data_IF_845247407547
#
_entry.id   IF_845247407547
#
_cell.length_a   1.000
_cell.length_b   1.000
_cell.length_c   1.000
_cell.angle_alpha   90.00
_cell.angle_beta   90.00
_cell.angle_gamma   90.00
#
_symmetry.space_group_name_H-M   'P 1'
#
loop_
_entity.id
_entity.type
_entity.pdbx_description
1 polymer ?
#
# COMPACT_ATOMS: atom_id res chain seq x y z
N UNK A 1 2.39 31.82 14.42
CA UNK A 1 1.11 32.52 13.97
C UNK A 1 0.09 31.45 13.37
N UNK A 2 -0.67 31.24 14.08
CA UNK A 2 -1.83 30.09 13.44
C UNK A 2 -2.69 30.84 12.07
N UNK A 3 -2.43 29.73 11.42
CA UNK A 3 -3.39 30.17 10.04
C UNK A 3 -4.88 30.56 10.28
N UNK A 4 -4.79 31.99 10.15
CA UNK A 4 -5.80 32.64 10.23
C UNK A 4 -6.77 32.53 8.86
N UNK A 5 -7.30 31.61 8.81
CA UNK A 5 -8.68 30.85 7.41
C UNK A 5 -9.05 29.49 7.39
N UNK A 6 -7.99 28.70 7.92
CA UNK A 6 -8.18 27.05 7.97
C UNK A 6 -9.76 26.67 8.44
N UNK A 7 -10.65 27.77 9.14
CA UNK A 7 -11.69 27.41 9.58
C UNK A 7 -12.78 27.47 8.87
N UNK A 8 -12.71 28.75 7.56
CA UNK A 8 -13.08 28.72 6.28
C UNK A 8 -13.41 27.64 5.31
N UNK A 9 -12.26 27.09 5.29
CA UNK A 9 -11.83 25.76 4.43
C UNK A 9 -12.61 24.93 5.51
N UNK A 10 -12.64 24.72 6.17
CA UNK A 10 -13.37 23.36 7.16
C UNK A 10 -14.54 23.67 7.03
N UNK A 11 -15.10 25.06 6.99
CA UNK A 11 -16.55 24.64 7.24
C UNK A 11 -16.94 24.42 5.64
N UNK A 12 -16.31 25.11 4.63
CA UNK A 12 -16.41 25.10 3.25
C UNK A 12 -16.67 23.39 2.60
N UNK A 13 -15.85 22.74 3.57
CA UNK A 13 -15.57 21.80 3.18
C UNK A 13 -16.38 20.81 3.70
N UNK A 14 -17.41 20.99 4.95
CA UNK A 14 -18.76 20.18 5.89
C UNK A 14 -19.80 21.03 5.57
N UNK A 15 -20.00 21.63 5.40
CA UNK A 15 -21.27 22.64 5.07
C UNK A 15 -21.71 22.50 3.50
N UNK A 16 -20.61 22.90 2.89
CA UNK A 16 -21.43 23.45 1.11
C UNK A 16 -20.84 22.15 0.28
N UNK A 17 -19.55 21.05 0.39
CA UNK A 17 -19.07 20.38 -0.29
C UNK A 17 -20.16 18.78 0.24
N UNK A 18 -20.22 18.88 1.33
CA UNK A 18 -20.62 17.22 2.00
C UNK A 18 -22.00 17.43 2.63
N UNK A 19 -22.04 18.55 2.87
CA UNK A 19 -23.24 18.62 3.90
C UNK A 19 -23.28 18.18 5.06
N UNK A 20 -24.35 18.56 6.19
CA UNK A 20 -24.14 17.30 7.14
C UNK A 20 -24.47 15.96 6.82
N UNK A 21 -23.65 15.13 7.23
CA UNK A 21 -23.17 13.58 6.93
C UNK A 21 -24.21 13.37 7.43
N UNK A 22 -25.69 12.83 7.61
CA UNK A 22 -26.50 12.42 8.27
C UNK A 22 -26.42 11.12 7.65
N UNK A 23 -25.42 10.02 7.80
CA UNK A 23 -25.16 9.24 7.46
C UNK A 23 -26.35 7.88 8.06
N UNK A 24 -27.44 7.29 7.30
CA UNK A 24 -28.08 6.42 8.21
C UNK A 24 -27.13 5.45 8.94
N UNK A 25 -27.31 5.48 9.98
CA UNK A 25 -26.51 4.89 11.08
C UNK A 25 -27.57 3.31 11.13
N UNK A 26 -27.18 2.32 9.96
CA UNK A 26 -27.18 1.71 9.19
C UNK A 26 -26.38 0.55 10.42
N UNK A 27 -26.96 -0.32 11.08
CA UNK A 27 -26.08 -0.82 12.12
C UNK A 27 -25.28 -2.10 11.05
N UNK A 28 -25.35 -1.85 10.03
CA UNK A 28 -24.25 -2.90 8.99
C UNK A 28 -22.73 -1.89 8.98
N UNK A 29 -23.53 -0.42 8.52
CA UNK A 29 -22.02 0.39 8.78
C UNK A 29 -21.29 0.27 9.92
N UNK A 30 -22.13 0.62 10.94
CA UNK A 30 -21.16 0.40 12.07
C UNK A 30 -20.65 -0.79 12.71
N UNK A 31 -20.97 -1.76 12.26
CA UNK A 31 -20.24 -3.15 12.43
C UNK A 31 -19.25 -3.41 11.37
N UNK A 32 -19.62 -2.85 10.13
CA UNK A 32 -18.73 -3.06 9.34
C UNK A 32 -17.19 -2.28 9.48
N UNK A 33 -17.43 -1.34 10.16
CA UNK A 33 -16.36 -0.11 10.70
C UNK A 33 -15.77 -0.87 11.87
N UNK A 34 -16.44 -1.72 12.98
CA UNK A 34 -15.97 -2.33 14.16
C UNK A 34 -15.22 -3.27 13.61
N UNK A 35 -15.62 -4.56 13.10
CA UNK A 35 -14.91 -5.34 12.15
C UNK A 35 -13.66 -5.69 11.78
N UNK A 36 -13.73 -4.22 10.83
CA UNK A 36 -12.76 -3.78 9.99
C UNK A 36 -11.47 -3.49 10.68
N UNK A 37 -11.55 -2.81 12.00
CA UNK A 37 -10.91 -2.45 12.68
C UNK A 37 -9.94 -3.16 13.65
N UNK A 38 -10.43 -4.31 13.95
CA UNK A 38 -10.34 -5.77 14.68
C UNK A 38 -9.61 -6.90 13.51
N UNK A 39 -8.23 -6.81 13.52
CA UNK A 39 -7.88 -7.54 12.21
C UNK A 39 -7.36 -9.27 12.70
N UNK A 40 -7.45 -9.26 14.38
CA UNK A 40 -6.80 -10.06 15.07
C UNK A 40 -7.81 -10.89 15.35
N UNK A 41 -9.14 -10.74 15.39
CA UNK A 41 -10.72 -11.31 15.66
C UNK A 41 -11.26 -11.78 14.09
N UNK A 42 -11.04 -10.63 13.04
CA UNK A 42 -11.75 -10.76 12.13
C UNK A 42 -10.07 -11.06 11.21
N UNK A 43 -9.50 -12.13 10.68
CA UNK A 43 -8.12 -12.17 9.94
C UNK A 43 -8.64 -12.28 8.19
N UNK A 44 -10.17 -12.79 7.82
CA UNK A 44 -10.25 -13.40 6.32
C UNK A 44 -11.51 -12.89 6.17
N UNK A 45 -11.80 -12.82 5.21
CA UNK A 45 -13.35 -12.76 4.71
C UNK A 45 -14.69 -12.98 5.40
N UNK A 46 -14.09 -14.43 5.45
CA UNK A 46 -15.13 -15.26 5.90
C UNK A 46 -15.41 -14.96 7.31
N UNK A 47 -14.61 -14.41 8.27
CA UNK A 47 -14.68 -14.42 9.89
C UNK A 47 -15.43 -13.39 9.90
N UNK A 48 -15.92 -12.31 8.82
CA UNK A 48 -16.73 -11.59 8.82
C UNK A 48 -18.21 -12.05 8.88
N UNK A 49 -19.26 -10.94 9.44
CA UNK A 49 -20.83 -11.35 9.69
C UNK A 49 -21.04 -10.96 7.79
N UNK A 50 -22.00 -12.19 7.38
CA UNK A 50 -22.44 -12.17 5.97
C UNK A 50 -23.43 -10.71 5.35
N UNK A 51 -24.31 -9.95 6.41
CA UNK A 51 -24.26 -8.76 6.00
C UNK A 51 -22.67 -7.94 5.19
N UNK A 52 -22.15 -8.02 6.49
CA UNK A 52 -20.63 -6.93 6.01
C UNK A 52 -20.28 -7.39 4.88
N UNK A 53 -19.74 -8.77 4.95
CA UNK A 53 -19.33 -9.22 3.41
C UNK A 53 -20.26 -9.01 2.41
N UNK A 54 -21.57 -9.08 2.21
CA UNK A 54 -22.27 -8.79 1.50
C UNK A 54 -22.06 -7.07 1.09
N UNK A 55 -22.52 -6.42 1.83
CA UNK A 55 -21.73 -4.74 1.89
C UNK A 55 -20.32 -4.74 1.35
N UNK A 56 -19.16 -5.53 1.45
CA UNK A 56 -18.18 -5.28 1.32
C UNK A 56 -17.53 -6.30 -0.09
N UNK A 57 -18.69 -6.74 -0.65
CA UNK A 57 -18.36 -7.64 -1.58
C UNK A 57 -17.87 -7.38 -3.17
N UNK A 58 -18.20 -6.16 -3.86
CA UNK A 58 -18.07 -5.60 -4.52
C UNK A 58 -16.24 -5.16 -4.34
N UNK A 59 -15.93 -4.39 -3.00
CA UNK A 59 -14.26 -4.31 -2.70
C UNK A 59 -13.36 -5.49 -2.89
N UNK A 60 -13.76 -6.13 -2.38
CA UNK A 60 -13.41 -7.79 -2.22
C UNK A 60 -12.81 -8.36 -3.58
N UNK A 61 -14.11 -7.98 -4.43
CA UNK A 61 -13.99 -8.50 -5.50
C UNK A 61 -13.05 -8.08 -6.42
N UNK A 62 -12.39 -6.95 -6.16
CA UNK A 62 -11.75 -5.84 -7.02
C UNK A 62 -10.43 -5.80 -6.20
N UNK A 63 -10.28 -5.84 -5.10
CA UNK A 63 -8.91 -6.47 -4.34
C UNK A 63 -8.42 -7.77 -4.83
N UNK A 64 -9.01 -8.82 -4.84
CA UNK A 64 -8.94 -10.01 -5.44
C UNK A 64 -8.40 -10.07 -6.53
N UNK A 65 -9.09 -9.07 -7.75
CA UNK A 65 -8.77 -8.44 -9.10
C UNK A 65 -7.25 -8.16 -9.62
N UNK A 66 -7.12 -7.26 -8.65
CA UNK A 66 -5.77 -6.50 -8.44
C UNK A 66 -4.95 -7.34 -7.58
N UNK A 67 -4.72 -8.49 -6.78
CA UNK A 67 -3.85 -9.01 -6.17
C UNK A 67 -3.26 -10.19 -7.61
N UNK A 68 -4.37 -10.56 -8.59
CA UNK A 68 -4.23 -11.32 -9.52
C UNK A 68 -3.20 -10.92 -10.36
N UNK A 69 -4.01 -9.34 -10.85
CA UNK A 69 -3.05 -8.67 -11.70
C UNK A 69 -1.65 -8.20 -11.02
N UNK A 70 -1.14 -8.37 -9.82
CA UNK A 70 0.00 -8.37 -9.46
C UNK A 70 0.84 -9.63 -9.60
N UNK A 71 0.05 -10.68 -8.85
CA UNK A 71 0.58 -12.10 -9.44
C UNK A 71 0.44 -12.94 -10.43
N UNK A 72 -0.46 -12.18 -11.70
CA UNK A 72 0.00 -12.77 -12.77
C UNK A 72 1.33 -13.47 -13.46
N UNK A 73 1.59 -14.75 -13.86
CA UNK A 73 2.66 -16.02 -13.85
C UNK A 73 3.40 -15.04 -15.61
N UNK A 74 4.37 -14.61 -15.32
CA UNK A 74 4.86 -13.98 -16.61
C UNK A 74 5.02 -12.34 -17.03
N UNK A 75 4.16 -11.68 -15.74
CA UNK A 75 4.58 -10.28 -15.40
C UNK A 75 5.43 -9.99 -14.31
N UNK A 76 6.58 -9.33 -14.89
CA UNK A 76 7.27 -9.31 -13.92
C UNK A 76 7.41 -7.87 -13.34
N UNK A 77 6.70 -7.28 -12.60
CA UNK A 77 7.29 -6.47 -12.48
C UNK A 77 8.04 -5.83 -11.65
N UNK A 78 9.18 -4.47 -11.68
CA UNK A 78 10.10 -4.28 -10.80
C UNK A 78 9.91 -4.38 -9.55
N UNK A 79 11.44 -5.34 -9.30
CA UNK A 79 11.88 -5.58 -8.08
C UNK A 79 11.73 -4.17 -7.24
N UNK A 80 12.71 -3.57 -7.45
CA UNK A 80 12.79 -2.25 -7.06
C UNK A 80 12.24 -1.16 -7.90
N UNK A 81 11.88 -0.11 -6.98
CA UNK A 81 11.91 1.24 -7.78
C UNK A 81 12.97 1.82 -8.19
N UNK A 82 12.92 1.95 -9.93
CA UNK A 82 13.54 3.39 -10.25
C UNK A 82 14.73 3.73 -9.40
N UNK A 83 16.01 3.72 -9.01
CA UNK A 83 17.23 4.73 -8.37
C UNK A 83 16.83 6.12 -9.00
N UNK A 84 15.82 7.28 -8.40
CA UNK A 84 15.65 8.35 -8.44
C UNK A 84 17.59 9.23 -7.73
N UNK A 85 18.12 9.64 -8.85
CA UNK A 85 19.21 10.45 -8.69
C UNK A 85 18.93 11.32 -7.53
N UNK A 86 19.99 11.95 -7.21
CA UNK A 86 20.12 12.79 -5.30
C UNK A 86 19.13 14.13 -5.65
N UNK A 87 19.56 14.59 -7.13
CA UNK A 87 19.48 16.09 -7.38
C UNK A 87 18.13 15.87 -7.88
N UNK A 88 17.19 15.43 -7.95
CA UNK A 88 15.98 15.02 -8.60
C UNK A 88 15.28 14.60 -7.34
N UNK A 89 15.62 14.17 -6.46
CA UNK A 89 14.78 14.03 -4.71
C UNK A 89 14.55 15.53 -4.34
N UNK A 90 15.72 16.91 -4.19
CA UNK A 90 15.29 18.25 -3.97
C UNK A 90 14.05 18.46 -4.17
N UNK A 91 13.28 18.60 -3.38
CA UNK A 91 11.82 18.88 -3.58
C UNK A 91 11.84 20.55 -3.25
N UNK A 92 12.50 20.59 -1.61
CA UNK A 92 12.12 21.97 -1.04
C UNK A 92 13.72 22.12 -0.20
N UNK A 93 14.43 23.28 0.27
CA UNK A 93 14.84 23.54 1.41
C UNK A 93 15.82 22.39 2.64
N UNK A 94 14.52 21.78 2.99
CA UNK A 94 14.48 21.57 4.44
C UNK A 94 14.60 20.09 3.75
N UNK A 95 14.51 19.68 2.60
CA UNK A 95 14.79 18.42 2.12
C UNK A 95 16.24 18.37 1.57
N UNK A 96 17.18 19.20 1.25
CA UNK A 96 18.03 19.17 0.76
C UNK A 96 19.29 18.59 1.63
N UNK A 97 19.27 19.25 2.67
CA UNK A 97 20.25 19.24 3.88
C UNK A 97 20.25 17.31 3.85
N UNK A 98 19.30 16.64 4.41
CA UNK A 98 19.03 15.39 4.55
C UNK A 98 19.32 14.42 3.56
N UNK A 99 18.71 14.86 2.34
CA UNK A 99 19.29 13.91 1.08
C UNK A 99 20.71 14.39 0.75
N UNK A 100 20.94 15.32 0.91
CA UNK A 100 23.03 15.17 0.59
C UNK A 100 23.58 14.11 1.73
N UNK A 101 22.91 14.10 2.92
CA UNK A 101 23.68 13.05 4.08
C UNK A 101 24.10 11.35 3.18
N UNK A 102 22.31 11.44 3.10
CA UNK A 102 21.98 10.30 2.55
C UNK A 102 22.88 9.71 1.23
N UNK A 103 22.60 10.65 0.50
CA UNK A 103 23.31 10.60 -0.38
C UNK A 103 24.74 10.03 -0.35
N UNK A 104 25.88 11.11 0.22
CA UNK A 104 27.52 10.78 0.47
C UNK A 104 27.48 8.92 1.30
N UNK A 105 26.76 8.69 1.98
CA UNK A 105 26.69 7.57 3.02
C UNK A 105 26.94 6.27 2.30
N UNK A 106 25.92 6.45 0.87
CA UNK A 106 25.81 5.74 -0.61
C UNK A 106 26.46 5.43 -1.36
N UNK A 107 27.57 6.29 -1.96
CA UNK A 107 29.01 6.36 -2.30
C UNK A 107 30.38 5.13 -1.52
N UNK A 108 30.18 5.69 -0.39
CA UNK A 108 31.04 4.92 0.73
C UNK A 108 30.73 3.22 0.56
N UNK A 109 29.76 2.51 0.39
CA UNK A 109 29.56 1.44 0.53
C UNK A 109 29.28 0.75 -1.00
N UNK A 110 29.26 1.43 -1.87
CA UNK A 110 29.86 0.87 -3.13
C UNK A 110 30.82 0.49 -3.63
N UNK A 111 32.23 1.24 -2.80
CA UNK A 111 32.82 0.94 -2.97
C UNK A 111 34.27 -0.44 -2.04
N UNK A 112 33.31 -0.73 -1.45
CA UNK A 112 33.79 -2.31 -0.81
C UNK A 112 32.69 -3.22 -1.12
N UNK A 113 33.56 -3.64 -2.24
CA UNK A 113 33.38 -5.65 -2.61
C UNK A 113 32.08 -5.60 -2.78
N UNK A 114 32.06 -6.80 -4.23
CA UNK A 114 32.43 -8.23 -4.41
C UNK A 114 31.05 -8.07 -5.93
N UNK A 115 31.82 -8.40 -7.13
CA UNK A 115 31.58 -9.09 -8.13
C UNK A 115 31.10 -10.56 -7.57
N UNK A 116 29.78 -10.78 -7.04
CA UNK A 116 29.75 -12.01 -7.32
C UNK A 116 28.90 -12.44 -8.46
N UNK A 117 29.55 -12.98 -9.31
CA UNK A 117 30.11 -14.27 -10.73
C UNK A 117 28.21 -14.53 -10.86
N UNK A 118 27.98 -14.07 -12.26
CA UNK A 118 26.98 -14.78 -12.58
C UNK A 118 27.30 -16.09 -13.89
N UNK A 119 26.85 -17.40 -13.10
CA UNK A 119 27.35 -18.51 -13.83
C UNK A 119 26.39 -19.28 -12.88
N UNK A 120 25.64 -20.71 -12.93
CA UNK A 120 24.74 -20.99 -14.49
C UNK A 120 24.51 -22.66 -14.19
N UNK A 121 23.10 -22.94 -13.75
CA UNK A 121 22.83 -23.64 -14.34
C UNK A 121 22.01 -25.26 -13.22
N UNK A 122 20.64 -25.36 -12.62
CA UNK A 122 20.20 -26.94 -12.31
C UNK A 122 20.09 -27.24 -11.06
N UNK A 123 18.70 -27.25 -11.24
CA UNK A 123 18.29 -28.19 -10.34
C UNK A 123 16.04 -27.84 -9.75
N UNK A 124 15.71 -27.69 -10.57
CA UNK A 124 13.99 -27.96 -10.71
C UNK A 124 13.86 -29.71 -10.46
N UNK A 125 13.41 -30.19 -9.23
CA UNK A 125 12.46 -31.14 -9.49
C UNK A 125 11.68 -30.83 -8.16
N UNK A 126 10.67 -30.59 -8.81
CA UNK A 126 9.31 -30.45 -8.27
C UNK A 126 8.42 -31.46 -8.67
N UNK A 127 8.32 -32.48 -8.09
CA UNK A 127 8.03 -34.05 -8.90
C UNK A 127 6.29 -33.89 -8.42
N UNK A 128 5.35 -33.72 -9.53
CA UNK A 128 3.79 -33.36 -9.38
C UNK A 128 3.46 -34.81 -8.37
N UNK A 129 2.67 -35.07 -8.06
CA UNK A 129 2.26 -36.29 -7.64
C UNK A 129 0.82 -36.22 -6.98
N UNK A 130 0.18 -36.44 -8.42
CA UNK A 130 -1.42 -36.58 -8.46
C UNK A 130 -1.12 -38.18 -8.39
N UNK A 131 -2.41 -38.73 -7.93
CA UNK A 131 -3.09 -39.97 -8.11
C UNK A 131 -2.84 -40.63 -6.93
N UNK A 132 -3.66 -40.88 -5.69
CA UNK A 132 -4.48 -41.91 -5.45
C UNK A 132 -5.75 -41.72 -5.04
#
# INVERSE_FOLDING_TARGET
MEDIGAEKWDRRLNEDIFGPISLPVDDVIQRTHEQLIDCAKYPDSEALDADVRQLLSTALAQSDAYAQRMTRPGINYATKLPRVRCELRRRTKSLEESEAEQCALKTDRSSSGAVSSCDNVNGLTNTSGYLQ
#
